data_IF_688034130612
#
_entry.id   IF_688034130612
#
_cell.length_a   1.000
_cell.length_b   1.000
_cell.length_c   1.000
_cell.angle_alpha   90.00
_cell.angle_beta   90.00
_cell.angle_gamma   90.00
#
_symmetry.space_group_name_H-M   'P 1'
#
loop_
_entity.id
_entity.type
_entity.pdbx_description
1 polymer ?
#
# COMPACT_ATOMS: atom_id res chain seq x y z
N UNK A 1 5.62 -9.63 6.87
CA UNK A 1 4.33 -9.26 5.79
C UNK A 1 4.39 -8.05 5.04
N UNK A 2 5.30 -7.23 4.88
CA UNK A 2 5.13 -6.29 4.01
C UNK A 2 5.29 -6.57 2.41
N UNK A 3 6.13 -7.42 1.98
CA UNK A 3 6.47 -8.05 0.57
C UNK A 3 4.60 -8.62 0.38
N UNK A 4 3.85 -8.99 0.95
CA UNK A 4 2.82 -9.65 0.80
C UNK A 4 1.85 -8.47 0.82
N UNK A 5 2.02 -7.61 1.75
CA UNK A 5 0.65 -6.36 1.88
C UNK A 5 1.21 -5.32 -0.17
N UNK A 6 2.38 -5.52 -0.35
CA UNK A 6 2.94 -4.77 -1.65
C UNK A 6 2.15 -5.68 -2.90
N UNK A 7 2.17 -7.04 -2.87
CA UNK A 7 1.71 -7.48 -3.53
C UNK A 7 0.36 -7.63 -3.71
N UNK A 8 -0.34 -7.84 -2.53
CA UNK A 8 -1.92 -7.64 -2.62
C UNK A 8 -2.62 -5.79 -2.92
N UNK A 9 -1.84 -5.29 -2.59
CA UNK A 9 -2.14 -3.52 -2.99
C UNK A 9 -1.83 -3.38 -4.71
N UNK A 10 -0.61 -4.28 -5.10
CA UNK A 10 -0.02 -4.06 -6.89
C UNK A 10 -1.43 -5.17 -7.43
N UNK A 11 -2.05 -6.07 -7.40
CA UNK A 11 -3.28 -7.11 -7.67
C UNK A 11 -4.09 -5.72 -7.80
N UNK A 12 -4.44 -4.73 -6.75
CA UNK A 12 -5.83 -3.79 -6.42
C UNK A 12 -4.88 -2.66 -7.31
N UNK A 13 -4.37 -2.53 -8.19
CA UNK A 13 -4.18 -1.12 -8.65
C UNK A 13 -3.12 -0.21 -8.42
N UNK A 14 -2.51 -1.07 -6.71
CA UNK A 14 -2.09 0.13 -5.77
C UNK A 14 -0.46 -0.09 -5.95
N UNK A 15 0.28 0.93 -6.40
CA UNK A 15 1.80 0.96 -6.44
C UNK A 15 2.69 1.55 -5.28
N UNK A 16 3.18 0.24 -4.97
CA UNK A 16 4.00 1.39 -3.09
C UNK A 16 5.40 0.18 -3.27
N UNK A 17 6.26 1.11 -2.43
CA UNK A 17 7.60 1.10 -2.58
C UNK A 17 7.96 0.37 -1.23
N UNK A 18 8.63 -0.84 -0.93
CA UNK A 18 8.81 -1.13 0.28
C UNK A 18 10.74 -0.25 0.42
N UNK A 19 10.85 -0.12 1.76
CA UNK A 19 12.04 1.20 1.94
C UNK A 19 12.76 0.42 2.88
N UNK A 20 13.68 1.28 3.65
CA UNK A 20 14.69 0.72 5.10
C UNK A 20 15.70 -0.43 4.57
N UNK A 21 16.71 -0.58 5.35
CA UNK A 21 17.88 -1.70 5.58
C UNK A 21 17.03 -3.47 5.51
N UNK A 22 15.72 -3.35 6.26
CA UNK A 22 15.10 -4.33 6.33
C UNK A 22 14.06 -4.28 5.72
N UNK A 23 13.37 -3.57 4.67
CA UNK A 23 12.73 -3.77 3.61
C UNK A 23 11.20 -3.72 4.46
N UNK A 24 11.44 -3.60 5.42
CA UNK A 24 9.58 -3.24 6.39
C UNK A 24 8.59 -1.86 6.31
N UNK A 25 9.41 -1.23 5.06
CA UNK A 25 8.68 0.35 5.81
C UNK A 25 8.22 0.62 4.50
N UNK A 26 6.63 0.76 4.53
CA UNK A 26 6.23 1.13 3.61
C UNK A 26 6.32 2.91 3.16
N UNK A 27 7.21 3.03 1.79
CA UNK A 27 7.10 4.76 1.58
C UNK A 27 6.12 5.00 0.31
N UNK A 28 5.60 6.30 0.51
CA UNK A 28 4.58 6.32 -0.01
C UNK A 28 4.73 7.70 -1.21
N UNK A 29 4.95 7.78 -2.30
CA UNK A 29 4.87 8.52 -2.70
C UNK A 29 4.33 9.19 -3.94
N UNK A 30 3.16 9.47 -3.72
CA UNK A 30 2.13 10.06 -4.39
C UNK A 30 2.82 11.95 -4.86
N UNK A 31 2.34 11.90 -6.42
CA UNK A 31 2.63 13.25 -6.37
C UNK A 31 1.81 14.27 -6.31
N UNK A 32 2.18 15.83 -5.80
CA UNK A 32 1.96 16.72 -5.72
C UNK A 32 0.78 17.66 -6.24
N UNK A 33 0.35 16.45 -6.79
CA UNK A 33 -0.74 17.15 -7.83
C UNK A 33 -2.24 16.14 -8.09
N UNK A 34 -2.18 15.14 -7.20
CA UNK A 34 -2.59 13.71 -6.90
C UNK A 34 -4.10 14.66 -6.46
N UNK A 35 -5.38 14.04 -7.55
CA UNK A 35 -6.72 14.68 -6.58
C UNK A 35 -7.03 14.16 -5.45
N UNK A 36 -7.80 14.45 -4.05
CA UNK A 36 -8.52 14.43 -2.96
C UNK A 36 -9.25 12.62 -3.55
N UNK A 37 -10.21 12.45 -4.83
CA UNK A 37 -10.48 11.21 -4.77
C UNK A 37 -9.29 9.98 -4.75
N UNK A 38 -8.15 10.43 -5.98
CA UNK A 38 -7.26 9.30 -6.17
C UNK A 38 -6.51 8.90 -4.75
N UNK A 39 -6.39 9.61 -3.90
CA UNK A 39 -5.53 10.00 -2.74
C UNK A 39 -6.53 8.59 -2.07
N UNK A 40 -7.69 9.21 -1.72
CA UNK A 40 -8.50 8.51 -0.89
C UNK A 40 -9.12 6.68 -1.43
N UNK A 41 -9.02 6.57 -3.15
CA UNK A 41 -8.84 5.55 -3.62
C UNK A 41 -7.28 4.76 -3.08
N UNK A 42 -6.54 5.41 -3.24
CA UNK A 42 -5.18 4.91 -3.07
C UNK A 42 -5.16 4.36 -1.66
N UNK A 43 -5.39 5.22 -0.37
CA UNK A 43 -5.68 4.61 0.68
C UNK A 43 -6.58 3.64 1.08
N UNK A 44 -7.83 3.93 0.72
CA UNK A 44 -8.30 2.80 0.63
C UNK A 44 -8.45 1.25 0.28
N UNK A 45 -7.30 1.30 -0.54
CA UNK A 45 -6.81 -0.22 -1.18
C UNK A 45 -5.66 -0.51 0.03
N UNK A 46 -4.68 0.35 0.34
CA UNK A 46 -3.97 0.17 1.61
C UNK A 46 -4.78 -0.30 2.96
N UNK A 47 -5.67 0.57 3.50
CA UNK A 47 -6.50 -0.04 4.13
C UNK A 47 -7.08 -1.48 4.34
N UNK A 48 -7.80 -1.87 3.04
CA UNK A 48 -8.01 -3.61 2.72
C UNK A 48 -6.73 -4.55 3.15
N UNK A 49 -5.75 -4.07 1.86
CA UNK A 49 -4.39 -4.38 1.73
C UNK A 49 -3.98 -5.06 3.41
N UNK A 50 -3.96 -4.41 4.46
CA UNK A 50 -3.83 -4.28 6.00
C UNK A 50 -4.68 -4.95 6.38
N UNK A 51 -5.65 -4.66 6.48
CA UNK A 51 -7.19 -6.09 6.99
C UNK A 51 -6.63 -7.37 6.99
N UNK A 52 -6.22 -7.76 5.13
CA UNK A 52 -6.81 -8.88 4.75
C UNK A 52 -5.13 -9.49 5.13
N UNK A 53 -4.13 -8.72 5.98
CA UNK A 53 -2.95 -9.68 6.26
C UNK A 53 -3.21 -10.02 8.14
N UNK A 54 -4.22 -9.01 8.40
CA UNK A 54 -4.99 -9.39 9.90
C UNK A 54 -5.54 -11.15 9.96
N UNK A 55 -5.81 -11.13 8.88
CA UNK A 55 -7.14 -12.21 8.94
C UNK A 55 -6.37 -13.38 8.26
N UNK A 56 -4.85 -13.12 7.96
CA UNK A 56 -3.99 -14.30 7.68
C UNK A 56 -3.58 -15.26 9.31
N UNK A 57 -3.85 -16.17 9.39
CA UNK A 57 -3.28 -17.04 10.74
C UNK A 57 -1.69 -17.36 10.84
#
# INVERSE_FOLDING_TARGET
ETKLLVKKCYEKGLILIPAGTYSNIIRILMPLVITDEELEEGLSILEKGLRDLEEVP
#
